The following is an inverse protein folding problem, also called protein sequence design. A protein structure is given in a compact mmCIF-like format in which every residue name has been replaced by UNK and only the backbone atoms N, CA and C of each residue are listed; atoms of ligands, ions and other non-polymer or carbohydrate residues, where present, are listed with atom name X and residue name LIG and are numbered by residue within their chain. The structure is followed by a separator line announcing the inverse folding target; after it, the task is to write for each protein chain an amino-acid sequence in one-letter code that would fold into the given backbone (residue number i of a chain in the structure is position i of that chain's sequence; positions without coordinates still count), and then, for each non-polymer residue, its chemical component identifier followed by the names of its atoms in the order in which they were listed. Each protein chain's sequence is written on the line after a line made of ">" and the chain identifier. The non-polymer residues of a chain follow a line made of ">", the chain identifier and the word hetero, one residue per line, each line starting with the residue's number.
data_IF_933545628329
#
_entry.id   IF_933545628329
#
_cell.length_a   1.000
_cell.length_b   1.000
_cell.length_c   1.000
_cell.angle_alpha   90.00
_cell.angle_beta   90.00
_cell.angle_gamma   90.00
#
_symmetry.space_group_name_H-M   'P 1'
#
loop_
_entity.id
_entity.type
_entity.pdbx_description
1 polymer ?
#
# COMPACT_ATOMS: atom_id res chain seq x y z
N UNK A 1 -35.97 44.86 9.70
CA UNK A 1 -36.12 43.96 8.57
C UNK A 1 -36.16 42.16 8.83
N UNK A 2 -37.69 41.46 8.88
CA UNK A 2 -38.09 40.81 9.57
C UNK A 2 -37.19 39.62 8.35
N UNK A 3 -36.46 39.15 8.44
CA UNK A 3 -36.28 37.83 8.21
C UNK A 3 -37.10 37.56 6.85
N UNK A 4 -36.90 37.19 6.05
CA UNK A 4 -37.75 36.92 5.05
C UNK A 4 -38.49 35.14 5.10
N UNK A 5 -39.22 34.50 4.94
CA UNK A 5 -39.62 33.11 4.92
C UNK A 5 -38.08 32.37 3.74
N UNK A 6 -38.18 32.69 3.04
CA UNK A 6 -37.25 32.45 2.02
C UNK A 6 -35.82 32.21 2.59
N UNK A 7 -35.47 33.58 3.14
CA UNK A 7 -34.30 32.89 4.01
C UNK A 7 -34.25 32.00 5.23
N UNK A 8 -35.16 31.83 5.77
CA UNK A 8 -35.44 30.94 6.77
C UNK A 8 -34.75 29.56 6.22
N UNK A 9 -35.78 29.37 4.98
CA UNK A 9 -35.88 28.28 4.03
C UNK A 9 -34.43 27.92 3.56
N UNK A 10 -33.54 28.97 3.25
CA UNK A 10 -32.69 28.59 2.57
C UNK A 10 -31.37 28.62 4.09
N UNK A 11 -31.34 29.24 5.19
CA UNK A 11 -30.88 28.73 6.26
C UNK A 11 -30.72 27.18 6.54
N UNK A 12 -32.37 26.37 6.83
CA UNK A 12 -32.40 25.01 6.62
C UNK A 12 -31.95 24.25 5.82
N UNK A 13 -31.73 24.70 4.44
CA UNK A 13 -30.91 23.91 3.67
C UNK A 13 -30.20 24.00 3.76
N UNK A 14 -29.15 24.98 3.79
CA UNK A 14 -27.74 24.99 3.83
C UNK A 14 -27.32 24.48 5.25
N UNK A 15 -28.21 24.18 6.37
CA UNK A 15 -27.74 23.38 7.63
C UNK A 15 -28.13 22.04 7.64
N UNK A 16 -29.16 21.58 6.66
CA UNK A 16 -29.52 19.77 6.31
C UNK A 16 -28.27 19.34 5.12
N UNK A 17 -27.98 20.37 4.13
CA UNK A 17 -27.06 19.85 3.21
C UNK A 17 -25.31 19.98 3.80
N UNK A 18 -25.24 20.25 4.79
CA UNK A 18 -24.23 20.72 5.91
C UNK A 18 -23.79 19.48 6.22
N UNK A 19 -24.96 19.27 7.02
CA UNK A 19 -24.87 17.51 7.54
C UNK A 19 -24.88 16.38 7.08
N UNK A 20 -25.68 16.36 5.76
CA UNK A 20 -25.61 15.57 4.51
C UNK A 20 -23.91 15.03 4.23
N UNK A 21 -23.54 16.19 3.80
CA UNK A 21 -21.85 16.13 3.53
C UNK A 21 -20.82 15.80 4.83
N UNK A 22 -21.40 16.32 6.18
CA UNK A 22 -20.68 15.89 6.93
C UNK A 22 -20.44 14.14 7.53
N UNK A 23 -21.82 13.64 7.31
CA UNK A 23 -22.16 12.44 7.12
C UNK A 23 -21.27 11.24 6.61
N UNK A 24 -21.64 11.55 4.64
CA UNK A 24 -20.69 11.63 3.70
C UNK A 24 -18.96 11.13 4.01
N UNK A 25 -18.90 12.89 4.68
CA UNK A 25 -17.44 12.41 5.02
C UNK A 25 -17.33 11.78 6.11
N UNK A 26 -17.62 11.42 7.07
CA UNK A 26 -17.72 10.58 8.14
C UNK A 26 -17.61 8.54 7.74
N UNK A 27 -18.22 8.59 6.58
CA UNK A 27 -18.20 7.29 6.20
C UNK A 27 -17.09 6.68 5.01
N UNK A 28 -16.91 8.44 4.06
CA UNK A 28 -15.66 8.06 3.63
C UNK A 28 -14.26 8.27 4.66
N UNK A 29 -14.13 8.40 5.12
CA UNK A 29 -13.35 8.75 6.44
C UNK A 29 -12.89 6.93 6.87
N UNK A 30 -14.23 6.32 7.23
CA UNK A 30 -14.35 5.38 7.89
C UNK A 30 -13.93 3.98 7.02
N UNK A 31 -14.48 4.24 5.49
CA UNK A 31 -13.70 3.31 4.37
C UNK A 31 -12.55 3.66 4.10
N UNK A 32 -12.11 4.74 3.97
CA UNK A 32 -10.33 5.04 3.83
C UNK A 32 -9.48 4.40 5.28
N UNK A 33 -9.91 4.78 6.83
CA UNK A 33 -9.01 4.20 8.07
C UNK A 33 -9.33 2.48 7.40
N UNK A 34 -10.13 1.72 7.52
CA UNK A 34 -10.63 0.44 7.17
C UNK A 34 -9.59 -0.11 5.91
N UNK A 35 -9.34 0.64 4.74
CA UNK A 35 -8.65 0.04 3.41
C UNK A 35 -7.24 0.26 4.09
N UNK A 36 -6.92 1.26 4.49
CA UNK A 36 -5.55 1.49 5.14
C UNK A 36 -5.50 0.71 6.39
N UNK A 37 -5.72 0.08 7.05
CA UNK A 37 -5.52 -0.82 7.67
C UNK A 37 -5.32 -2.63 6.92
N UNK A 38 -5.92 -2.64 6.34
CA UNK A 38 -6.03 -3.59 5.73
C UNK A 38 -4.98 -3.85 4.22
N UNK A 39 -4.51 -2.27 3.74
CA UNK A 39 -2.99 -2.43 3.08
C UNK A 39 -2.29 -2.91 3.78
N UNK A 40 -1.87 -1.91 5.14
CA UNK A 40 -1.00 -2.01 6.36
C UNK A 40 -0.81 -4.17 6.51
N UNK A 41 -1.60 -4.31 7.03
CA UNK A 41 -1.49 -5.39 7.83
C UNK A 41 -1.21 -6.88 6.23
N UNK A 42 -2.21 -6.29 5.08
CA UNK A 42 -1.47 -7.55 3.83
C UNK A 42 0.02 -6.81 3.56
N UNK A 43 0.60 -5.89 3.28
CA UNK A 43 1.40 -5.57 3.24
C UNK A 43 2.70 -6.10 4.47
N UNK A 44 2.29 -6.24 5.44
CA UNK A 44 3.43 -6.35 6.52
C UNK A 44 3.09 -8.22 6.42
N UNK A 45 2.28 -8.83 5.99
CA UNK A 45 2.44 -10.26 5.86
C UNK A 45 2.81 -10.69 4.65
N UNK A 46 3.07 -10.04 3.55
CA UNK A 46 3.56 -10.18 2.23
C UNK A 46 5.50 -10.01 2.81
N UNK A 47 5.29 -9.12 3.38
CA UNK A 47 7.05 -9.10 3.55
C UNK A 47 7.69 -10.31 4.61
N UNK A 48 6.64 -10.17 5.46
CA UNK A 48 7.01 -12.03 6.91
C UNK A 48 7.34 -13.04 5.57
N UNK A 49 6.34 -12.89 4.21
CA UNK A 49 6.19 -13.77 3.76
C UNK A 49 7.65 -14.14 2.32
N UNK A 50 7.91 -12.97 2.30
CA UNK A 50 9.10 -12.87 1.46
C UNK A 50 10.52 -13.40 2.34
N UNK A 51 10.60 -13.50 3.53
CA UNK A 51 11.44 -13.77 4.24
C UNK A 51 11.98 -15.25 4.39
N UNK A 52 10.63 -16.37 3.53
CA UNK A 52 10.91 -17.44 3.33
C UNK A 52 10.39 -18.26 2.11
N UNK A 53 10.11 -17.28 0.92
CA UNK A 53 9.47 -17.67 -0.07
C UNK A 53 10.31 -16.59 -1.02
N UNK A 54 10.54 -16.98 -1.87
CA UNK A 54 11.56 -15.79 -2.82
C UNK A 54 10.54 -16.19 -4.07
N UNK A 55 9.61 -16.54 -4.07
CA UNK A 55 8.62 -16.31 -5.47
C UNK A 55 7.79 -14.42 -4.96
N UNK A 56 7.37 -14.83 -3.87
CA UNK A 56 6.83 -13.62 -3.11
C UNK A 56 8.20 -12.66 -2.48
N UNK A 57 9.69 -12.69 -2.42
CA UNK A 57 10.69 -11.96 -2.75
C UNK A 57 10.86 -11.31 -4.32
N UNK A 58 10.73 -11.86 -5.06
CA UNK A 58 10.89 -11.49 -6.43
C UNK A 58 9.51 -10.47 -6.87
N UNK A 59 8.39 -10.80 -6.85
CA UNK A 59 7.34 -10.16 -6.37
C UNK A 59 7.16 -8.55 -5.80
N UNK A 60 7.81 -8.71 -4.51
CA UNK A 60 7.99 -7.28 -4.06
C UNK A 60 8.89 -6.71 -4.86
N UNK A 61 9.52 -7.05 -5.27
CA UNK A 61 11.09 -6.14 -6.03
C UNK A 61 10.63 -6.41 -7.21
N UNK A 62 9.75 -7.08 -8.06
CA UNK A 62 9.00 -6.31 -8.75
C UNK A 62 8.36 -5.25 -8.75
N UNK A 63 7.21 -5.34 -7.57
CA UNK A 63 6.20 -3.98 -7.83
C UNK A 63 7.24 -2.77 -7.31
N UNK A 64 8.10 -2.77 -6.83
CA UNK A 64 8.85 -1.79 -6.26
C UNK A 64 9.76 -0.97 -7.37
N UNK A 65 10.12 -1.81 -8.11
CA UNK A 65 10.81 -1.21 -9.61
C UNK A 65 10.04 -0.81 -10.59
N UNK A 66 8.46 -1.03 -10.66
CA UNK A 66 7.37 -0.57 -11.31
C UNK A 66 6.42 0.40 -11.04
N UNK A 67 7.25 1.05 -9.98
CA UNK A 67 6.19 2.12 -9.23
C UNK A 67 6.45 3.19 -9.81
N UNK A 68 5.29 4.04 -10.11
CA UNK A 68 5.04 5.08 -11.56
C UNK A 68 5.91 6.01 -11.06
N UNK A 69 6.25 6.93 -9.72
CA UNK A 69 6.09 7.82 -9.03
C UNK A 69 7.73 7.62 -8.29
N UNK A 70 8.95 8.22 -8.79
CA UNK A 70 10.27 8.64 -8.43
C UNK A 70 10.36 8.34 -6.92
N UNK A 71 9.14 9.33 -6.20
CA UNK A 71 9.40 9.71 -4.88
C UNK A 71 8.90 8.59 -4.37
N UNK A 72 8.62 7.91 -4.54
CA UNK A 72 7.66 6.21 -4.16
C UNK A 72 8.61 5.50 -4.03
N UNK A 73 9.79 5.28 -5.14
CA UNK A 73 11.02 4.52 -5.35
C UNK A 73 11.89 5.60 -4.71
N UNK A 74 12.22 6.05 -4.15
CA UNK A 74 13.04 6.51 -3.28
C UNK A 74 12.73 6.27 -1.95
N UNK A 75 11.30 6.31 -1.35
CA UNK A 75 11.43 5.58 -0.43
C UNK A 75 11.55 4.32 0.15
N UNK A 76 12.34 3.40 -0.99
CA UNK A 76 12.46 1.82 -0.69
C UNK A 76 13.90 1.80 -1.47
N UNK A 77 14.69 2.96 -1.14
CA UNK A 77 16.17 2.85 -2.04
C UNK A 77 17.00 2.79 -0.73
N UNK A 78 16.91 2.12 0.57
CA UNK A 78 17.84 2.08 1.44
C UNK A 78 17.06 0.92 2.37
N UNK A 79 15.79 0.40 1.44
CA UNK A 79 15.40 -0.92 2.05
C UNK A 79 15.51 -2.37 1.72
N UNK A 80 16.25 -2.74 3.20
CA UNK A 80 16.59 -4.36 2.55
C UNK A 80 15.78 -5.12 3.00
N UNK A 81 14.41 -5.13 2.16
CA UNK A 81 13.50 -6.27 2.48
C UNK A 81 13.95 -7.58 2.66
N UNK A 82 14.58 -7.60 3.99
CA UNK A 82 14.97 -9.29 4.50
C UNK A 82 14.93 -10.08 3.10
N UNK A 83 15.59 -10.61 2.41
CA UNK A 83 15.32 -11.33 1.33
C UNK A 83 15.80 -12.78 1.56
N UNK A 84 15.01 -14.25 1.75
CA UNK A 84 15.16 -15.35 2.17
C UNK A 84 16.84 -15.43 1.56
N UNK A 85 17.50 -15.59 2.37
CA UNK A 85 19.01 -15.75 2.65
C UNK A 85 19.15 -16.54 1.90
N UNK A 86 19.99 -15.77 0.29
CA UNK A 86 20.42 -16.72 -0.89
C UNK A 86 21.01 -18.09 -0.17
N UNK A 87 20.21 -19.09 -1.01
CA UNK A 87 20.94 -20.48 -0.21
C UNK A 87 22.09 -20.63 -1.40
N UNK A 88 23.21 -20.36 -1.02
CA UNK A 88 24.54 -20.30 -1.10
C UNK A 88 24.54 -21.08 -2.31
N UNK A 89 25.19 -20.53 -3.88
CA UNK A 89 25.02 -21.12 -4.43
C UNK A 89 26.43 -22.40 -4.42
N UNK A 90 26.07 -23.54 -3.51
CA UNK A 90 26.99 -24.29 -3.42
C UNK A 90 26.60 -25.64 -4.81
N UNK A 91 26.50 -25.90 -6.19
CA UNK A 91 27.36 -27.01 -6.57
C UNK A 91 27.49 -26.16 -8.72
N UNK A 92 29.20 -26.07 -8.02
CA UNK A 92 29.65 -26.07 -9.14
C UNK A 92 29.93 -27.71 -9.71
N UNK A 93 29.51 -27.46 -11.32
CA UNK A 93 29.96 -28.81 -11.75
C UNK A 93 31.22 -29.35 -11.72
N UNK A 94 31.73 -30.74 -11.43
CA UNK A 94 33.08 -30.97 -11.01
C UNK A 94 33.33 -31.49 -13.04
N UNK A 95 34.44 -30.71 -13.68
CA UNK A 95 34.63 -30.83 -14.78
C UNK A 95 35.50 -31.88 -14.81
N UNK A 96 34.95 -33.04 -15.96
CA UNK A 96 35.71 -34.17 -15.88
C UNK A 96 37.26 -34.33 -16.50
N UNK A 97 38.45 -33.99 -15.91
CA UNK A 97 39.51 -34.35 -16.40
C UNK A 97 39.58 -35.29 -17.60
N UNK A 98 40.18 -35.06 -18.78
CA UNK A 98 40.41 -36.40 -19.72
C UNK A 98 41.88 -36.84 -19.20
N UNK A 99 41.39 -37.94 -18.89
CA UNK A 99 42.81 -39.51 -18.65
C UNK A 99 43.42 -39.53 -19.93
N UNK A 100 44.70 -39.43 -20.01
CA UNK A 100 45.46 -39.69 -21.55
C UNK A 100 45.44 -41.23 -22.08
#
# INVERSE_FOLDING_TARGET
>A
MTETELERAEKRYSQAKARLLALKNREATKARKLDTRRKIILGGALVDLAERDSYAAAMIERLVRNLPREQDRKAFEDWDAKQPAAASSATAPPVPTPST
#
